data_IF_857333111982
#
_entry.id   IF_857333111982
#
_cell.length_a   1.000
_cell.length_b   1.000
_cell.length_c   1.000
_cell.angle_alpha   90.00
_cell.angle_beta   90.00
_cell.angle_gamma   90.00
#
_symmetry.space_group_name_H-M   'P 1'
#
loop_
_entity.id
_entity.type
_entity.pdbx_description
1 polymer ?
#
# COMPACT_ATOMS: atom_id res chain seq x y z
N UNK A 1 18.37 38.99 -8.92
CA UNK A 1 17.80 38.52 -9.34
C UNK A 1 17.72 36.92 -9.93
N UNK A 2 16.70 36.54 -9.09
CA UNK A 2 16.62 34.67 -8.88
C UNK A 2 16.32 34.40 -10.06
N UNK A 3 17.49 33.21 -10.75
CA UNK A 3 17.06 32.41 -12.21
C UNK A 3 15.69 31.66 -11.70
N UNK A 4 14.96 31.90 -12.19
CA UNK A 4 13.98 31.17 -12.52
C UNK A 4 14.21 30.47 -13.22
N UNK A 5 14.25 29.04 -13.72
CA UNK A 5 15.04 28.24 -14.82
C UNK A 5 14.18 28.32 -16.08
N UNK A 6 13.95 28.06 -17.21
CA UNK A 6 12.93 28.03 -18.11
C UNK A 6 13.18 26.08 -17.73
N UNK A 7 11.52 25.81 -18.39
CA UNK A 7 11.20 24.59 -18.59
C UNK A 7 12.31 23.69 -18.81
N UNK A 8 12.42 22.60 -17.76
CA UNK A 8 13.46 21.81 -17.89
C UNK A 8 12.96 20.79 -19.20
N UNK A 9 14.24 20.30 -19.61
CA UNK A 9 14.49 19.31 -20.69
C UNK A 9 14.45 17.75 -20.23
N UNK A 10 13.07 17.15 -20.36
CA UNK A 10 13.52 16.20 -19.85
C UNK A 10 14.16 15.52 -21.27
N UNK A 11 14.82 13.88 -20.58
CA UNK A 11 15.73 12.95 -21.29
C UNK A 11 14.55 11.79 -21.83
N UNK A 12 15.37 12.26 -23.43
CA UNK A 12 14.21 11.25 -24.36
C UNK A 12 14.13 9.91 -24.19
N UNK A 13 14.87 9.48 -23.48
CA UNK A 13 14.62 7.97 -22.63
C UNK A 13 14.83 7.86 -21.09
N UNK A 14 13.70 7.66 -20.41
CA UNK A 14 14.15 7.30 -18.38
C UNK A 14 14.92 6.14 -18.48
N UNK A 15 15.39 6.01 -17.27
CA UNK A 15 16.85 5.81 -16.39
C UNK A 15 15.77 4.37 -16.30
N UNK A 16 16.72 3.14 -15.81
CA UNK A 16 16.10 1.94 -15.13
C UNK A 16 15.88 2.52 -14.10
N UNK A 17 14.32 2.08 -13.18
CA UNK A 17 13.87 2.23 -11.96
C UNK A 17 14.98 1.63 -10.91
N UNK A 18 15.90 2.37 -9.70
CA UNK A 18 16.17 2.04 -8.89
C UNK A 18 15.53 2.00 -7.48
N UNK A 19 15.84 1.27 -6.69
CA UNK A 19 15.18 1.04 -5.57
C UNK A 19 15.57 1.67 -4.29
N UNK A 20 15.03 2.84 -3.66
CA UNK A 20 16.09 3.70 -2.52
C UNK A 20 16.00 2.55 -1.44
N UNK A 21 17.45 2.62 -0.94
CA UNK A 21 17.95 2.12 0.25
C UNK A 21 16.74 3.54 1.56
N UNK A 22 16.56 2.33 2.70
CA UNK A 22 15.91 3.05 3.84
C UNK A 22 16.80 3.96 5.03
N UNK A 23 16.62 4.94 5.74
CA UNK A 23 17.19 4.79 6.83
C UNK A 23 15.84 5.02 7.95
N UNK A 24 16.18 3.76 8.82
CA UNK A 24 14.98 3.88 10.03
C UNK A 24 15.23 4.49 11.04
N UNK A 25 14.71 5.27 11.68
CA UNK A 25 15.02 5.84 13.09
C UNK A 25 14.80 4.89 14.45
N UNK A 26 15.57 4.92 14.98
CA UNK A 26 15.33 3.80 16.51
C UNK A 26 14.11 4.09 17.25
N UNK A 27 13.48 5.37 16.74
CA UNK A 27 12.59 5.43 17.79
C UNK A 27 10.90 4.89 16.86
N UNK A 28 11.35 4.93 15.81
CA UNK A 28 10.29 4.24 14.59
C UNK A 28 10.38 2.42 14.98
N UNK A 29 11.55 2.20 15.05
CA UNK A 29 11.74 0.21 15.58
C UNK A 29 11.44 0.43 16.59
N UNK A 30 11.62 0.95 17.80
CA UNK A 30 11.10 0.72 19.14
C UNK A 30 9.40 0.98 18.90
N UNK A 31 9.26 1.83 18.15
CA UNK A 31 7.81 1.98 18.46
C UNK A 31 6.68 0.72 17.57
N UNK A 32 7.36 0.00 16.40
CA UNK A 32 6.74 -1.11 15.72
C UNK A 32 7.32 -2.25 16.41
N UNK A 33 8.00 -2.27 17.60
CA UNK A 33 8.06 -3.57 18.51
C UNK A 33 7.30 -3.76 19.54
N UNK A 34 7.01 -2.03 20.20
CA UNK A 34 6.04 -2.00 21.52
C UNK A 34 4.45 -2.22 20.47
N UNK A 35 4.53 -1.99 19.73
CA UNK A 35 3.03 -2.13 18.64
C UNK A 35 2.49 -3.58 18.74
N UNK A 36 3.98 -4.42 17.58
CA UNK A 36 4.13 -5.67 18.05
C UNK A 36 3.66 -6.56 19.32
N UNK A 37 4.43 -6.41 20.33
CA UNK A 37 4.05 -7.00 21.67
C UNK A 37 2.69 -6.82 22.24
N UNK A 38 2.08 -6.04 21.45
CA UNK A 38 0.95 -5.16 22.49
C UNK A 38 -0.16 -5.81 21.57
N UNK A 39 -0.21 -6.42 19.85
CA UNK A 39 -0.89 -7.13 19.57
C UNK A 39 -0.49 -8.61 19.62
N UNK A 40 0.39 -9.25 19.73
CA UNK A 40 0.51 -10.64 20.31
C UNK A 40 -0.52 -10.72 21.77
N UNK A 41 0.02 -10.09 23.08
CA UNK A 41 -0.55 -10.25 24.18
C UNK A 41 -1.68 -9.89 23.70
N UNK A 42 -2.36 -8.82 22.88
CA UNK A 42 -3.86 -8.76 22.19
C UNK A 42 -4.24 -9.99 22.07
N UNK A 43 -3.77 -10.75 21.00
CA UNK A 43 -4.01 -12.01 20.00
C UNK A 43 -4.24 -13.41 21.15
N UNK A 44 -3.59 -13.44 22.28
CA UNK A 44 -3.87 -14.44 23.28
C UNK A 44 -5.17 -14.29 23.95
N UNK A 45 -5.51 -13.04 24.24
CA UNK A 45 -6.48 -12.52 24.64
C UNK A 45 -7.43 -12.65 23.95
N UNK A 46 -7.44 -12.27 22.39
CA UNK A 46 -8.61 -11.74 21.81
C UNK A 46 -9.10 -13.28 21.31
N UNK A 47 -8.74 -14.25 21.15
CA UNK A 47 -9.35 -15.42 20.90
C UNK A 47 -10.54 -15.78 22.53
N UNK A 48 -10.66 -15.24 23.31
CA UNK A 48 -11.55 -14.75 24.00
C UNK A 48 -12.16 -13.87 24.37
N UNK A 49 -12.00 -12.79 23.26
CA UNK A 49 -13.23 -11.32 23.72
C UNK A 49 -14.12 -11.26 21.83
N UNK A 50 -15.06 -11.73 22.09
CA UNK A 50 -16.18 -11.48 21.47
C UNK A 50 -16.37 -11.01 20.04
N UNK A 51 -16.59 -12.00 19.43
CA UNK A 51 -16.17 -11.49 17.62
C UNK A 51 -18.22 -10.84 17.47
N UNK A 52 -18.13 -9.97 16.91
CA UNK A 52 -19.82 -9.38 17.25
C UNK A 52 -20.86 -10.35 16.56
N UNK A 53 -22.47 -10.91 17.47
CA UNK A 53 -22.75 -11.68 16.52
C UNK A 53 -22.90 -10.81 15.45
N UNK A 54 -23.43 -11.21 14.09
CA UNK A 54 -23.80 -10.77 12.64
C UNK A 54 -22.32 -10.81 12.20
N UNK A 55 -21.15 -11.22 12.48
CA UNK A 55 -19.98 -11.00 11.47
C UNK A 55 -19.96 -12.06 10.66
N UNK A 56 -19.85 -11.65 9.19
CA UNK A 56 -20.12 -12.66 7.55
C UNK A 56 -18.49 -13.33 7.66
N UNK A 57 -18.52 -14.33 7.51
CA UNK A 57 -17.00 -14.90 6.92
C UNK A 57 -16.33 -14.65 5.76
N UNK A 58 -15.12 -13.93 6.03
CA UNK A 58 -14.31 -13.28 5.30
C UNK A 58 -14.00 -14.34 3.93
N UNK A 59 -13.87 -15.66 4.03
CA UNK A 59 -13.30 -16.19 2.94
C UNK A 59 -14.46 -16.43 1.40
N UNK A 60 -14.45 -15.80 0.39
CA UNK A 60 -14.79 -15.54 -0.71
C UNK A 60 -16.08 -17.12 -1.12
N UNK A 61 -17.00 -16.65 -1.23
CA UNK A 61 -18.36 -17.75 -1.53
C UNK A 61 -18.62 -18.37 -0.44
N UNK A 62 -18.24 -17.97 0.96
CA UNK A 62 -19.33 -18.54 2.25
C UNK A 62 -19.58 -16.92 2.11
N UNK A 63 -20.94 -17.56 2.83
CA UNK A 63 -22.01 -16.56 3.51
C UNK A 63 -22.17 -16.65 5.07
N UNK A 64 -21.52 -17.87 5.58
CA UNK A 64 -22.15 -17.82 7.06
C UNK A 64 -21.89 -17.25 7.88
N UNK A 65 -22.53 -17.01 8.66
CA UNK A 65 -22.22 -15.68 10.29
C UNK A 65 -22.93 -15.65 11.83
N UNK A 66 -21.56 -15.30 12.05
CA UNK A 66 -21.09 -15.41 13.43
C UNK A 66 -22.32 -15.43 14.42
N UNK A 67 -22.81 -16.47 15.14
CA UNK A 67 -23.59 -16.48 15.88
C UNK A 67 -23.28 -16.87 17.39
N UNK A 68 -22.58 -17.58 17.74
CA UNK A 68 -21.82 -17.60 18.65
C UNK A 68 -20.18 -18.83 18.10
N UNK A 69 -19.83 -19.36 19.71
CA UNK A 69 -18.97 -20.47 18.89
C UNK A 69 -18.67 -21.95 18.47
N UNK A 70 -20.15 -22.24 18.12
CA UNK A 70 -20.83 -23.76 17.58
C UNK A 70 -20.63 -22.70 15.74
N UNK A 71 -20.50 -21.62 15.26
CA UNK A 71 -20.39 -21.29 13.95
C UNK A 71 -19.14 -21.49 13.40
N UNK A 72 -18.25 -21.79 14.31
CA UNK A 72 -16.89 -21.90 13.82
C UNK A 72 -16.81 -23.55 14.01
N UNK A 73 -17.67 -24.58 14.27
CA UNK A 73 -17.85 -25.93 14.26
C UNK A 73 -18.40 -26.14 12.87
N UNK A 74 -19.09 -25.39 12.09
CA UNK A 74 -19.50 -25.73 10.46
C UNK A 74 -18.37 -26.03 9.69
N UNK A 75 -18.16 -26.71 8.62
CA UNK A 75 -17.24 -27.17 7.55
C UNK A 75 -17.62 -25.51 6.28
N UNK A 76 -16.98 -24.71 6.45
CA UNK A 76 -16.54 -23.79 5.27
C UNK A 76 -16.06 -24.00 3.94
N UNK A 77 -17.04 -23.70 3.26
CA UNK A 77 -17.25 -24.15 1.48
C UNK A 77 -16.50 -22.37 1.19
N UNK A 78 -15.53 -22.47 0.35
CA UNK A 78 -15.01 -21.33 0.08
C UNK A 78 -14.50 -21.09 -1.37
N UNK A 79 -13.95 -20.05 -2.15
CA UNK A 79 -12.97 -20.26 -3.32
C UNK A 79 -11.89 -19.55 -2.56
N UNK A 80 -10.23 -20.28 -2.27
CA UNK A 80 -8.91 -19.98 -2.60
C UNK A 80 -8.59 -19.12 -3.46
N UNK A 81 -9.51 -19.18 -4.70
CA UNK A 81 -8.55 -18.78 -5.86
C UNK A 81 -9.47 -16.75 -5.78
N UNK A 82 -9.14 -15.81 -7.33
CA UNK A 82 -9.15 -14.60 -7.36
C UNK A 82 -10.44 -14.63 -8.20
N UNK A 83 -11.34 -13.85 -8.61
CA UNK A 83 -11.82 -13.14 -9.40
C UNK A 83 -11.40 -13.00 -10.57
N UNK A 84 -11.95 -13.75 -11.48
CA UNK A 84 -11.60 -13.49 -13.19
C UNK A 84 -12.60 -13.03 -14.31
N UNK A 85 -12.30 -11.97 -14.55
CA UNK A 85 -13.44 -10.66 -15.22
C UNK A 85 -12.92 -11.20 -17.03
N UNK A 86 -13.11 -11.78 -17.94
CA UNK A 86 -12.48 -12.07 -19.10
C UNK A 86 -13.28 -12.02 -20.22
N UNK A 87 -13.06 -11.42 -21.20
CA UNK A 87 -14.22 -11.74 -22.63
C UNK A 87 -15.89 -12.15 -22.10
N UNK A 88 -16.20 -10.90 -21.44
CA UNK A 88 -17.86 -11.21 -20.49
C UNK A 88 -18.32 -12.22 -19.63
N UNK A 89 -16.89 -13.75 -19.61
CA UNK A 89 -16.95 -14.53 -18.84
C UNK A 89 -16.63 -14.08 -17.44
N UNK A 90 -16.89 -14.71 -16.02
CA UNK A 90 -17.23 -14.75 -14.67
C UNK A 90 -16.62 -15.89 -14.65
N UNK A 91 -15.47 -16.34 -13.58
CA UNK A 91 -15.06 -17.75 -13.16
C UNK A 91 -14.14 -17.13 -11.72
N UNK A 92 -14.26 -17.83 -10.78
CA UNK A 92 -13.01 -18.15 -9.70
C UNK A 92 -11.27 -18.92 -10.30
N UNK A 93 -10.36 -18.67 -10.26
CA UNK A 93 -9.07 -18.34 -10.74
C UNK A 93 -8.64 -20.09 -10.38
N UNK A 94 -9.48 -20.59 -9.20
CA UNK A 94 -9.07 -22.09 -8.74
C UNK A 94 -10.30 -23.14 -8.96
N UNK A 95 -11.09 -22.68 -10.31
CA UNK A 95 -12.10 -23.54 -10.43
C UNK A 95 -12.49 -23.04 -11.80
N UNK A 96 -13.05 -23.93 -12.53
CA UNK A 96 -13.09 -23.87 -14.07
C UNK A 96 -14.57 -23.46 -14.49
N UNK A 97 -15.11 -23.34 -12.80
CA UNK A 97 -16.78 -23.21 -13.26
C UNK A 97 -17.01 -21.26 -13.62
N UNK A 98 -16.99 -21.31 -15.09
CA UNK A 98 -17.50 -19.80 -15.88
C UNK A 98 -18.72 -19.73 -16.44
N UNK A 99 -19.11 -18.36 -15.83
CA UNK A 99 -20.70 -17.84 -16.25
C UNK A 99 -20.36 -16.46 -16.96
N UNK A 100 -21.50 -16.06 -17.53
CA UNK A 100 -21.93 -14.77 -18.09
C UNK A 100 -22.14 -14.21 -17.26
N UNK A 101 -23.09 -14.93 -16.36
CA UNK A 101 -23.82 -13.63 -15.57
C UNK A 101 -23.49 -13.60 -14.25
N UNK A 102 -23.56 -11.88 -14.26
CA UNK A 102 -22.83 -12.02 -12.42
C UNK A 102 -23.52 -11.94 -10.96
N UNK A 103 -24.82 -12.66 -11.09
CA UNK A 103 -25.29 -13.24 -10.11
C UNK A 103 -25.30 -14.33 -9.95
N UNK A 104 -24.72 -15.50 -10.99
CA UNK A 104 -24.91 -16.98 -10.84
C UNK A 104 -22.82 -17.17 -10.84
N UNK A 105 -22.54 -16.18 -10.77
CA UNK A 105 -21.09 -15.93 -10.07
C UNK A 105 -21.08 -15.78 -8.87
N UNK A 106 -21.31 -14.59 -8.20
CA UNK A 106 -21.63 -14.22 -6.79
C UNK A 106 -22.05 -15.47 -6.06
N UNK A 107 -23.27 -16.30 -6.54
CA UNK A 107 -23.81 -17.75 -6.02
C UNK A 107 -23.09 -18.76 -6.27
N UNK A 108 -22.06 -18.47 -6.85
CA UNK A 108 -20.88 -20.04 -7.42
C UNK A 108 -20.53 -20.64 -6.11
N UNK A 109 -20.95 -21.78 -5.51
CA UNK A 109 -20.53 -22.43 -4.60
C UNK A 109 -18.78 -22.79 -4.57
N UNK A 110 -18.36 -22.57 -3.28
CA UNK A 110 -16.80 -22.44 -2.91
C UNK A 110 -16.08 -24.37 -3.58
N UNK A 111 -15.40 -24.61 -4.02
CA UNK A 111 -14.45 -25.60 -4.47
C UNK A 111 -13.69 -25.93 -3.26
N UNK A 112 -13.56 -25.45 -2.68
CA UNK A 112 -12.36 -25.89 -1.34
C UNK A 112 -13.29 -25.96 0.30
N UNK A 113 -12.73 -26.97 1.16
CA UNK A 113 -13.44 -26.69 2.57
C UNK A 113 -12.15 -26.53 3.73
N UNK A 114 -12.58 -25.53 4.57
CA UNK A 114 -11.95 -25.06 5.95
C UNK A 114 -12.67 -24.77 7.24
N UNK A 115 -11.96 -23.98 8.05
CA UNK A 115 -12.37 -23.59 9.03
C UNK A 115 -13.40 -21.73 8.43
N UNK A 116 -14.31 -21.77 8.85
CA UNK A 116 -14.72 -20.27 8.78
C UNK A 116 -13.63 -19.03 9.45
N UNK A 117 -13.42 -18.33 8.92
CA UNK A 117 -12.92 -16.69 9.80
C UNK A 117 -13.78 -15.84 9.51
N UNK A 118 -14.17 -15.24 10.78
CA UNK A 118 -14.62 -14.23 11.06
C UNK A 118 -14.02 -13.05 11.46
N UNK A 119 -12.51 -13.05 11.23
CA UNK A 119 -12.00 -11.80 11.28
C UNK A 119 -12.67 -10.35 10.67
N UNK A 120 -12.75 -9.64 11.38
CA UNK A 120 -13.56 -8.55 10.94
C UNK A 120 -12.26 -7.71 9.90
N UNK A 121 -12.59 -8.04 8.77
CA UNK A 121 -11.92 -7.08 7.93
C UNK A 121 -12.13 -5.91 7.69
N UNK A 122 -11.71 -4.82 8.72
CA UNK A 122 -11.53 -3.28 8.30
C UNK A 122 -11.06 -3.23 6.80
N UNK A 123 -12.01 -2.84 6.02
CA UNK A 123 -11.84 -2.41 4.90
C UNK A 123 -10.57 -1.21 5.31
N UNK A 124 -9.48 -1.10 4.82
CA UNK A 124 -8.35 -0.54 4.60
C UNK A 124 -9.04 0.72 3.87
N UNK A 125 -9.52 1.56 4.62
CA UNK A 125 -9.99 3.07 3.90
C UNK A 125 -8.21 3.32 3.40
N UNK A 126 -8.07 3.84 1.93
CA UNK A 126 -7.45 4.46 1.39
C UNK A 126 -7.36 5.98 2.14
N UNK A 127 -7.01 5.79 3.31
CA UNK A 127 -6.37 6.98 4.01
C UNK A 127 -5.69 8.31 3.14
N UNK A 128 -6.79 9.57 3.34
CA UNK A 128 -5.80 10.07 2.09
C UNK A 128 -4.94 10.48 3.01
N UNK A 129 -3.42 10.01 2.83
CA UNK A 129 -1.97 10.27 3.27
C UNK A 129 -1.99 12.05 3.14
N UNK A 130 -1.69 12.73 3.81
CA UNK A 130 -0.78 14.03 3.50
C UNK A 130 0.30 13.94 3.19
N UNK A 131 0.40 14.62 1.88
CA UNK A 131 1.90 14.94 1.48
C UNK A 131 2.32 15.97 1.08
N UNK A 132 3.84 16.74 1.37
CA UNK A 132 3.86 17.57 0.94
C UNK A 132 5.47 17.90 0.49
N UNK A 133 6.09 18.22 -0.62
CA UNK A 133 7.57 18.86 -0.80
C UNK A 133 7.70 20.03 -0.33
N UNK A 134 9.37 19.84 -0.52
CA UNK A 134 10.22 21.16 -0.47
C UNK A 134 11.43 21.21 -0.89
N UNK A 135 12.16 22.14 -1.25
CA UNK A 135 13.23 21.73 -1.94
C UNK A 135 14.60 22.90 -1.13
N UNK A 136 15.96 21.60 -1.05
CA UNK A 136 17.27 22.31 -1.01
C UNK A 136 17.92 23.23 -2.54
N UNK A 137 18.74 23.39 -2.67
CA UNK A 137 19.73 23.99 -3.72
C UNK A 137 20.10 22.42 -4.64
N UNK A 138 20.74 21.73 -3.61
CA UNK A 138 20.70 20.42 -4.13
C UNK A 138 19.93 19.40 -4.37
N UNK A 139 18.81 19.04 -3.29
CA UNK A 139 17.55 18.29 -3.48
C UNK A 139 16.31 18.54 -3.54
N UNK A 140 15.78 17.32 -3.77
CA UNK A 140 13.64 17.99 -3.82
C UNK A 140 13.35 17.02 -2.22
N UNK A 141 12.75 17.22 -1.30
CA UNK A 141 12.14 16.69 -0.04
C UNK A 141 10.88 16.16 -0.48
N UNK A 142 10.47 15.16 -0.54
CA UNK A 142 9.29 14.32 -0.46
C UNK A 142 8.55 13.91 0.49
N UNK A 143 7.73 14.33 1.40
CA UNK A 143 7.75 14.34 2.85
C UNK A 143 6.09 13.12 2.35
N UNK A 144 5.57 12.26 2.80
CA UNK A 144 4.24 11.60 3.65
C UNK A 144 4.74 11.16 4.72
N UNK A 145 3.20 11.82 5.64
CA UNK A 145 3.17 11.76 6.94
C UNK A 145 2.19 10.96 7.35
N UNK A 146 2.86 9.59 7.27
CA UNK A 146 2.19 8.64 8.77
C UNK A 146 2.84 8.03 9.44
N UNK A 147 2.93 7.51 10.43
CA UNK A 147 2.59 7.01 11.46
C UNK A 147 2.63 5.37 11.41
N UNK A 148 3.59 4.90 12.21
CA UNK A 148 3.85 3.27 12.29
C UNK A 148 3.95 2.74 10.91
N UNK A 149 4.87 3.58 9.91
CA UNK A 149 5.44 3.04 8.53
C UNK A 149 5.93 1.33 9.17
N UNK A 150 5.60 0.62 7.95
CA UNK A 150 6.02 -0.93 7.80
C UNK A 150 7.55 -0.90 6.89
N UNK A 151 8.79 -0.79 7.35
CA UNK A 151 10.05 -0.36 6.20
C UNK A 151 9.72 -1.49 5.27
N UNK A 152 9.78 -2.87 5.76
CA UNK A 152 9.85 -4.06 5.42
C UNK A 152 8.69 -4.14 4.17
N UNK A 153 7.52 -4.01 4.24
CA UNK A 153 6.51 -3.58 2.94
C UNK A 153 6.65 -2.39 1.85
N UNK A 154 7.05 -1.64 2.41
CA UNK A 154 7.39 -0.30 2.02
C UNK A 154 8.34 -0.36 0.71
N UNK A 155 8.04 0.18 -0.48
CA UNK A 155 8.70 0.19 -1.61
C UNK A 155 8.90 1.55 -2.07
N UNK A 156 9.85 2.41 -1.94
CA UNK A 156 9.89 3.47 -2.85
C UNK A 156 11.28 3.17 -3.94
N UNK A 157 10.62 3.86 -5.08
CA UNK A 157 11.91 3.64 -6.16
C UNK A 157 11.86 4.89 -6.96
N UNK A 158 12.98 5.41 -7.80
CA UNK A 158 12.83 6.36 -8.63
C UNK A 158 13.81 5.90 -9.74
N UNK A 159 13.39 6.37 -11.35
CA UNK A 159 14.54 6.85 -12.23
C UNK A 159 14.84 8.10 -11.80
N UNK A 160 15.80 8.47 -12.81
CA UNK A 160 15.52 10.07 -13.36
C UNK A 160 14.94 10.93 -13.32
N UNK A 161 13.90 10.41 -13.70
CA UNK A 161 12.25 11.45 -14.15
C UNK A 161 10.97 11.31 -13.72
N UNK A 162 10.75 10.12 -12.77
CA UNK A 162 9.78 9.67 -12.08
C UNK A 162 10.02 8.78 -10.40
N UNK A 163 9.84 9.17 -9.87
CA UNK A 163 9.32 8.60 -8.38
C UNK A 163 8.10 8.06 -8.34
N UNK A 164 8.39 6.51 -7.48
CA UNK A 164 6.74 6.00 -7.09
C UNK A 164 7.32 5.52 -6.70
N UNK A 165 6.40 4.95 -5.18
CA UNK A 165 6.23 4.30 -3.79
C UNK A 165 4.64 3.36 -3.71
N UNK A 166 5.40 2.61 -2.77
CA UNK A 166 3.62 2.17 -2.00
C UNK A 166 4.38 1.90 -0.80
N UNK A 167 3.77 3.23 0.16
CA UNK A 167 3.61 3.23 1.74
C UNK A 167 3.07 2.50 2.79
N UNK A 168 3.13 1.48 3.48
CA UNK A 168 2.52 0.75 4.16
C UNK A 168 2.61 1.16 5.63
N UNK A 169 1.09 1.80 6.24
CA UNK A 169 1.49 2.27 7.28
C UNK A 169 0.03 1.97 8.63
N UNK A 170 -0.29 2.82 9.60
CA UNK A 170 -0.63 2.28 10.37
C UNK A 170 -0.22 0.54 11.75
N UNK A 171 0.75 -0.19 11.10
CA UNK A 171 0.61 -1.05 11.06
C UNK A 171 -0.01 -1.90 11.07
N UNK A 172 -0.86 -1.54 10.01
CA UNK A 172 -2.33 -2.21 9.20
C UNK A 172 -1.54 -2.46 7.85
N UNK A 173 -2.46 -2.68 6.85
CA UNK A 173 -2.35 -2.88 5.13
C UNK A 173 -2.69 -1.85 4.52
N UNK A 174 -3.32 -0.48 5.22
CA UNK A 174 -3.29 0.46 5.06
C UNK A 174 -2.32 0.83 4.21
N UNK A 175 -2.45 1.64 2.75
CA UNK A 175 -1.90 1.60 1.56
C UNK A 175 -1.24 2.84 1.25
N UNK A 176 -0.61 3.98 0.72
CA UNK A 176 -0.49 5.46 0.11
C UNK A 176 0.87 5.24 -1.41
N UNK A 177 0.35 5.33 -2.40
CA UNK A 177 0.34 5.04 -3.26
C UNK A 177 1.10 6.30 -3.71
N UNK A 178 2.73 6.64 -4.65
CA UNK A 178 3.32 7.65 -5.09
C UNK A 178 3.34 6.87 -6.74
N UNK A 179 3.44 8.23 -7.52
CA UNK A 179 3.43 7.80 -9.14
C UNK A 179 3.64 9.34 -9.43
N UNK A 180 4.80 9.98 -9.29
CA UNK A 180 5.36 11.41 -9.31
C UNK A 180 6.14 11.38 -10.82
N UNK A 181 5.69 12.23 -11.99
CA UNK A 181 6.72 12.33 -13.14
C UNK A 181 7.06 13.85 -12.47
N UNK A 182 8.39 13.66 -12.31
CA UNK A 182 9.34 14.73 -11.78
C UNK A 182 9.61 16.09 -12.30
N UNK A 183 9.86 17.23 -11.68
CA UNK A 183 10.02 18.71 -12.39
C UNK A 183 10.90 18.57 -13.38
N UNK A 184 12.60 17.52 -12.95
CA UNK A 184 13.72 18.03 -13.90
C UNK A 184 14.29 16.78 -13.15
N UNK A 185 15.28 16.19 -13.48
CA UNK A 185 16.58 14.95 -13.49
C UNK A 185 16.83 14.85 -12.12
N UNK A 186 16.59 14.13 -11.52
CA UNK A 186 17.75 13.78 -9.95
C UNK A 186 18.43 12.64 -10.24
N UNK A 187 19.37 12.33 -9.83
CA UNK A 187 19.81 11.29 -9.71
C UNK A 187 19.53 9.46 -8.53
N UNK A 188 18.96 8.74 -9.03
CA UNK A 188 18.41 7.69 -8.23
C UNK A 188 19.66 7.50 -7.20
N UNK A 189 20.74 6.97 -7.68
CA UNK A 189 21.97 6.61 -6.58
C UNK A 189 22.52 7.21 -5.41
N UNK A 190 21.75 8.78 -5.52
CA UNK A 190 22.27 9.98 -5.03
C UNK A 190 21.12 10.06 -3.79
N UNK A 191 20.16 9.15 -4.34
CA UNK A 191 19.18 9.90 -3.43
C UNK A 191 18.70 8.72 -2.52
N UNK A 192 17.83 8.97 -1.57
CA UNK A 192 17.99 8.15 -0.36
C UNK A 192 16.54 8.11 0.52
N UNK A 193 15.93 7.43 1.60
CA UNK A 193 14.42 7.46 1.91
C UNK A 193 14.82 7.79 3.36
N UNK A 194 13.96 8.89 4.24
CA UNK A 194 14.65 8.69 5.90
C UNK A 194 12.68 8.32 6.45
N UNK A 195 12.82 7.23 7.31
CA UNK A 195 11.61 7.30 7.80
C UNK A 195 11.85 7.76 9.05
N UNK A 196 11.08 8.09 10.00
CA UNK A 196 10.72 8.87 11.21
C UNK A 196 9.23 7.90 11.91
N UNK A 197 9.15 8.16 12.96
CA UNK A 197 7.53 7.96 13.83
C UNK A 197 6.12 8.30 13.21
N UNK A 198 6.77 9.76 12.88
CA UNK A 198 5.62 10.65 11.89
C UNK A 198 5.63 10.57 10.67
N UNK A 199 6.57 10.50 9.78
CA UNK A 199 6.61 10.48 8.50
C UNK A 199 7.60 10.33 7.62
N UNK A 200 7.69 9.10 6.06
CA UNK A 200 8.63 8.83 5.38
C UNK A 200 8.84 10.32 4.74
N UNK A 201 10.55 10.55 4.62
CA UNK A 201 11.01 11.55 3.71
C UNK A 201 11.76 11.43 2.37
N UNK A 202 11.90 11.24 1.46
CA UNK A 202 11.94 10.38 0.20
C UNK A 202 13.00 11.98 -0.33
N UNK A 203 14.32 12.06 -0.26
CA UNK A 203 15.48 13.16 -0.44
C UNK A 203 16.18 12.89 -1.73
N UNK A 204 15.65 13.23 -2.99
CA UNK A 204 16.11 13.24 -4.43
C UNK A 204 17.46 13.97 -4.43
N UNK A 205 18.06 13.40 -4.88
CA UNK A 205 19.36 14.33 -5.90
C UNK A 205 18.73 14.94 -6.74
N UNK A 206 18.73 16.17 -6.96
CA UNK A 206 19.17 16.83 -8.42
C UNK A 206 20.38 16.73 -9.19
N UNK A 207 20.11 16.80 -10.23
CA UNK A 207 21.21 16.45 -11.30
C UNK A 207 21.53 17.84 -11.57
N UNK A 208 21.13 18.85 -11.18
CA UNK A 208 21.14 20.35 -11.53
C UNK A 208 20.71 21.16 -10.74
N UNK A 209 21.81 21.67 -10.08
CA UNK A 209 21.29 22.95 -8.92
C UNK A 209 20.59 24.47 -8.71
N UNK A 210 19.34 24.04 -10.00
CA UNK A 210 18.03 25.23 -10.19
C UNK A 210 17.29 24.61 -8.83
N UNK A 211 16.22 25.77 -8.64
CA UNK A 211 14.93 26.00 -8.09
C UNK A 211 14.06 25.19 -9.14
N UNK A 212 13.10 24.34 -8.75
CA UNK A 212 11.83 23.64 -9.52
C UNK A 212 10.69 25.05 -8.87
N UNK A 213 10.16 24.88 -10.04
CA UNK A 213 8.50 26.00 -9.70
C UNK A 213 7.68 24.51 -9.40
N UNK A 214 7.87 23.63 -9.89
CA UNK A 214 6.75 22.54 -9.28
C UNK A 214 7.35 21.55 -8.70
N UNK A 215 6.60 19.99 -8.16
CA UNK A 215 7.16 18.62 -8.09
C UNK A 215 6.94 17.98 -8.84
N UNK A 216 5.66 18.39 -10.04
CA UNK A 216 5.04 17.59 -11.29
C UNK A 216 5.97 18.53 -12.71
N UNK A 217 6.13 17.17 -13.53
CA UNK A 217 6.14 17.79 -15.30
C UNK A 217 4.80 17.56 -15.24
N UNK A 218 4.11 18.64 -15.93
CA UNK A 218 3.20 18.51 -16.62
C UNK A 218 3.05 18.85 -18.14
N UNK A 219 2.83 17.79 -18.68
CA UNK A 219 2.54 18.33 -20.15
C UNK A 219 2.17 19.36 -20.67
N UNK A 220 1.19 19.68 -20.00
CA UNK A 220 -0.20 20.33 -20.94
C UNK A 220 0.34 21.82 -20.59
N UNK A 221 1.36 22.17 -19.76
CA UNK A 221 1.52 23.90 -19.21
C UNK A 221 2.46 23.96 -19.96
#
# INVERSE_FOLDING_TARGET
MENVACRPKRNSTESEFKYLSFNVSSELEKQLEEYTASFDSAKEERDAEAIPIGTTCTRRGCSETYKNADSFKKVCTYHPGTPVFHEGMKYWSCCEKKTSNFDDFLNQVGCETGKHDFSVQEEHKRSKCRFDWFQTTDNVHVNVYAKLINPTKTEIATSDQTLRGKVYYNNQDDIFELNIPLWAPVIPSESVVNISSTKLEVVLRKTEKFRWSDLHFDENK
#
